data_IF_670143406114
#
_entry.id   IF_670143406114
#
_cell.length_a   1.000
_cell.length_b   1.000
_cell.length_c   1.000
_cell.angle_alpha   90.00
_cell.angle_beta   90.00
_cell.angle_gamma   90.00
#
_symmetry.space_group_name_H-M   'P 1'
#
loop_
_entity.id
_entity.type
_entity.pdbx_description
1 polymer ?
#
# COMPACT_ATOMS: atom_id res chain seq x y z
N UNK A 1 3.93 45.16 -1.49
CA UNK A 1 3.72 44.01 -1.12
C UNK A 1 3.95 43.13 -2.00
N UNK A 2 5.38 41.88 -1.41
CA UNK A 2 5.68 40.89 -2.05
C UNK A 2 5.18 39.66 -1.66
N UNK A 3 4.44 39.41 -2.84
CA UNK A 3 4.22 37.71 -2.55
C UNK A 3 4.44 36.87 -1.06
N UNK A 4 3.75 36.46 -0.25
CA UNK A 4 4.57 35.95 0.84
C UNK A 4 5.34 34.34 0.35
N UNK A 5 6.76 34.26 0.69
CA UNK A 5 7.67 33.00 -0.10
C UNK A 5 6.95 31.84 0.18
N UNK A 6 5.94 31.85 1.68
CA UNK A 6 5.75 30.40 1.88
C UNK A 6 4.68 30.43 0.61
N UNK A 7 3.57 31.54 0.48
CA UNK A 7 2.52 31.00 -0.59
C UNK A 7 2.91 30.07 -1.89
N UNK A 8 4.11 30.09 -2.11
CA UNK A 8 4.82 28.83 -3.05
C UNK A 8 5.32 27.92 -2.72
N UNK A 9 5.57 27.56 -1.42
CA UNK A 9 5.52 26.22 -0.97
C UNK A 9 4.45 24.94 -1.29
N UNK A 10 4.38 24.95 -2.46
CA UNK A 10 3.37 23.67 -2.89
C UNK A 10 3.53 22.62 -2.76
N UNK A 11 2.63 21.27 -2.67
CA UNK A 11 2.79 20.31 -2.71
C UNK A 11 2.67 19.92 -3.55
N UNK A 12 3.73 18.98 -4.81
CA UNK A 12 2.52 18.54 -6.00
C UNK A 12 1.59 17.70 -6.26
N UNK A 13 0.37 18.33 -6.77
CA UNK A 13 -1.01 17.68 -6.69
C UNK A 13 -1.83 18.02 -5.91
N UNK A 14 -1.61 18.90 -4.63
CA UNK A 14 -2.42 18.87 -3.42
C UNK A 14 -2.40 20.62 -2.92
N UNK A 15 -2.08 21.59 -3.34
CA UNK A 15 -1.70 22.87 -3.15
C UNK A 15 -0.77 23.25 -2.46
N UNK A 16 -1.18 24.10 -1.51
CA UNK A 16 -0.03 24.36 -0.43
C UNK A 16 0.31 23.77 0.33
N UNK A 17 1.41 23.24 1.45
CA UNK A 17 1.90 22.92 2.51
C UNK A 17 0.82 22.42 3.59
N UNK A 18 0.10 23.59 3.86
CA UNK A 18 -1.16 23.70 4.89
C UNK A 18 -2.36 22.62 4.61
N UNK A 19 -2.18 22.90 3.13
CA UNK A 19 -3.65 22.23 3.01
C UNK A 19 -3.34 20.96 2.38
N UNK A 20 -1.69 19.90 2.21
CA UNK A 20 -1.83 18.95 2.07
C UNK A 20 -1.54 17.86 2.95
N UNK A 21 -0.87 18.88 4.63
CA UNK A 21 -1.13 18.53 5.93
C UNK A 21 -2.92 18.54 6.21
N UNK A 22 -3.38 19.12 6.14
CA UNK A 22 -4.89 18.75 6.27
C UNK A 22 -5.24 17.72 6.36
N UNK A 23 -5.15 17.57 4.60
CA UNK A 23 -5.16 16.49 3.98
C UNK A 23 -5.03 15.08 4.48
N UNK A 24 -3.65 15.17 5.33
CA UNK A 24 -3.17 13.88 5.92
C UNK A 24 -3.72 13.62 7.52
N UNK A 25 -4.21 14.27 8.17
CA UNK A 25 -5.14 14.25 9.45
C UNK A 25 -6.14 13.19 9.33
N UNK A 26 -7.16 13.12 8.39
CA UNK A 26 -8.05 11.76 7.95
C UNK A 26 -7.14 10.59 7.74
N UNK A 27 -6.19 10.73 6.87
CA UNK A 27 -5.45 9.23 6.33
C UNK A 27 -4.96 8.60 7.89
N UNK A 28 -4.43 9.72 8.61
CA UNK A 28 -3.67 8.56 9.69
C UNK A 28 -4.27 8.47 10.51
N UNK A 29 -5.47 8.02 10.81
CA UNK A 29 -6.48 7.53 11.45
C UNK A 29 -6.76 6.12 10.94
N UNK A 30 -6.68 6.32 9.83
CA UNK A 30 -7.22 5.00 9.11
C UNK A 30 -5.81 3.89 8.51
N UNK A 31 -4.55 4.03 9.38
CA UNK A 31 -3.34 3.62 9.29
C UNK A 31 -3.24 2.53 10.24
N UNK A 32 -4.21 1.82 11.25
CA UNK A 32 -4.61 0.89 12.13
C UNK A 32 -3.02 0.69 12.80
N UNK A 33 -2.59 0.31 13.28
CA UNK A 33 -1.02 -0.53 14.10
C UNK A 33 -0.07 0.87 13.58
N UNK A 34 -0.24 1.46 12.78
CA UNK A 34 0.86 2.74 12.20
C UNK A 34 0.26 4.05 12.51
N UNK A 35 -1.22 4.01 12.98
CA UNK A 35 -2.01 5.62 13.65
C UNK A 35 -0.96 6.83 14.35
N UNK A 36 -0.74 5.98 15.49
CA UNK A 36 0.47 6.97 16.20
C UNK A 36 1.72 7.37 15.60
N UNK A 37 2.09 6.39 15.34
CA UNK A 37 3.08 6.93 14.99
C UNK A 37 3.31 7.94 13.50
N UNK A 38 1.99 8.03 12.55
CA UNK A 38 2.19 8.75 11.59
C UNK A 38 1.24 9.83 12.43
N UNK A 39 0.53 10.04 13.18
CA UNK A 39 -0.04 11.38 14.03
C UNK A 39 1.43 12.28 14.60
N UNK A 40 2.29 11.03 14.69
CA UNK A 40 3.16 11.99 15.80
C UNK A 40 4.15 13.00 14.29
N UNK A 41 4.16 12.18 13.41
CA UNK A 41 5.32 12.91 12.00
C UNK A 41 4.47 14.04 11.56
N UNK A 42 3.12 13.74 11.85
CA UNK A 42 2.12 14.81 11.05
C UNK A 42 1.90 16.19 12.05
N UNK A 43 2.26 15.67 13.24
CA UNK A 43 2.10 17.02 13.85
C UNK A 43 3.45 17.77 14.11
N UNK A 44 4.85 17.08 13.80
CA UNK A 44 6.09 17.23 13.90
C UNK A 44 6.06 18.42 12.80
N UNK A 45 5.80 17.94 10.92
CA UNK A 45 5.35 18.77 9.73
C UNK A 45 4.61 19.79 10.38
N UNK A 46 3.57 19.52 10.74
CA UNK A 46 2.48 21.16 10.86
C UNK A 46 3.44 22.01 12.03
N UNK A 47 4.09 21.38 13.10
CA UNK A 47 5.38 22.67 14.15
C UNK A 47 6.37 22.87 13.15
N UNK A 48 6.83 22.36 11.60
CA UNK A 48 8.01 22.68 11.44
C UNK A 48 7.70 23.83 10.10
N UNK A 49 5.93 23.84 9.75
CA UNK A 49 5.53 24.76 9.19
C UNK A 49 4.67 26.17 9.91
N UNK A 50 4.36 25.98 11.46
CA UNK A 50 4.50 27.32 12.24
C UNK A 50 5.96 27.75 12.32
N UNK A 51 7.08 26.73 12.70
CA UNK A 51 8.04 27.67 12.32
C UNK A 51 8.68 28.57 11.36
N UNK A 52 8.33 27.88 10.22
CA UNK A 52 8.97 28.44 8.85
C UNK A 52 8.05 29.95 8.88
N UNK A 53 6.29 29.82 9.05
CA UNK A 53 5.72 30.84 9.51
C UNK A 53 6.27 32.16 10.21
N UNK A 54 6.83 31.27 11.83
CA UNK A 54 7.48 32.61 12.10
C UNK A 54 8.70 33.33 11.51
N UNK A 55 9.70 32.29 11.13
CA UNK A 55 10.62 32.85 10.08
C UNK A 55 10.48 33.89 9.43
N UNK A 56 9.25 33.59 8.33
CA UNK A 56 8.92 34.81 7.30
C UNK A 56 8.58 36.05 8.21
N UNK A 57 7.56 35.75 9.48
CA UNK A 57 7.35 37.11 9.64
C UNK A 57 8.99 38.23 10.35
N UNK A 58 9.73 37.42 10.91
CA UNK A 58 10.78 37.91 10.87
C UNK A 58 12.21 38.12 9.80
N UNK A 59 11.91 37.72 8.60
CA UNK A 59 12.23 37.97 7.55
C UNK A 59 13.48 36.86 7.50
N UNK A 60 13.75 35.53 8.32
CA UNK A 60 14.38 35.18 8.20
C UNK A 60 14.56 33.58 7.79
N UNK A 61 13.57 33.70 6.66
CA UNK A 61 13.42 32.37 6.13
C UNK A 61 14.67 31.29 5.72
N UNK A 62 14.62 30.06 5.72
CA UNK A 62 15.98 29.76 5.19
C UNK A 62 15.86 29.61 3.67
N UNK A 63 16.81 29.15 3.26
CA UNK A 63 16.88 28.92 1.74
C UNK A 63 16.05 27.97 0.86
N UNK A 64 16.24 28.49 -0.11
CA UNK A 64 14.76 27.73 -1.08
C UNK A 64 15.12 26.04 -1.10
N UNK A 65 16.36 25.63 -0.98
CA UNK A 65 16.29 24.05 -0.83
C UNK A 65 15.86 23.60 0.14
N UNK A 66 16.08 24.09 1.33
CA UNK A 66 15.30 23.89 2.96
C UNK A 66 14.00 23.63 2.53
N UNK A 67 13.58 24.86 1.70
CA UNK A 67 12.21 24.76 1.63
C UNK A 67 11.68 23.97 0.76
N UNK A 68 12.04 23.34 -0.41
CA UNK A 68 11.99 22.34 -1.29
C UNK A 68 11.89 21.36 -1.03
N UNK A 69 13.15 20.86 0.26
CA UNK A 69 13.44 19.31 0.78
C UNK A 69 11.98 19.47 2.07
N UNK A 70 11.71 20.80 2.72
CA UNK A 70 10.22 20.24 3.51
C UNK A 70 9.05 19.98 2.56
N UNK A 71 9.10 20.33 1.29
CA UNK A 71 7.47 19.79 0.18
C UNK A 71 7.43 18.51 -0.12
N UNK A 72 9.07 18.31 -0.48
CA UNK A 72 9.41 17.20 -0.90
C UNK A 72 9.44 15.66 0.71
N UNK A 73 9.46 16.50 1.83
CA UNK A 73 9.20 15.22 2.69
C UNK A 73 7.90 15.51 3.06
N UNK A 74 6.73 16.18 2.55
CA UNK A 74 5.33 16.75 3.09
C UNK A 74 4.77 15.76 1.61
N UNK A 75 5.44 15.77 0.28
CA UNK A 75 4.61 15.15 -0.51
C UNK A 75 5.03 13.65 -0.41
N UNK A 76 5.96 13.28 0.29
CA UNK A 76 6.61 11.73 -0.03
C UNK A 76 5.33 11.28 1.59
N UNK A 77 5.31 11.98 2.25
CA UNK A 77 4.79 10.94 3.42
C UNK A 77 3.22 11.06 3.30
N UNK A 78 2.68 12.09 2.62
CA UNK A 78 1.11 12.00 2.35
C UNK A 78 0.79 11.60 0.94
N UNK A 79 2.11 10.74 -0.13
CA UNK A 79 1.80 9.62 -0.96
C UNK A 79 1.80 8.57 -0.18
N UNK A 80 2.77 8.37 1.29
CA UNK A 80 2.90 7.31 1.91
C UNK A 80 1.67 6.87 2.37
N UNK A 81 0.61 7.86 2.94
CA UNK A 81 -0.63 7.87 3.71
C UNK A 81 -1.89 7.30 2.95
N UNK A 82 -1.63 8.10 1.25
CA UNK A 82 -2.64 7.93 0.43
C UNK A 82 -2.35 6.17 -0.10
N UNK A 83 -1.12 5.67 0.06
CA UNK A 83 -1.13 4.23 -0.39
C UNK A 83 -1.59 3.18 0.34
N UNK A 84 -1.20 3.53 2.03
CA UNK A 84 -1.50 2.28 2.89
C UNK A 84 -2.46 2.92 3.84
N UNK A 85 -3.06 3.58 3.82
CA UNK A 85 -4.35 3.85 5.04
C UNK A 85 -5.98 2.79 4.71
N UNK A 86 -6.24 2.52 4.93
CA UNK A 86 -7.73 1.53 4.83
C UNK A 86 -6.99 0.33 4.19
N UNK A 87 -6.26 -0.28 4.09
CA UNK A 87 -5.77 -1.55 3.81
C UNK A 87 -5.89 -2.82 4.94
N UNK A 88 -6.68 -3.76 4.08
CA UNK A 88 -6.80 -4.83 4.47
C UNK A 88 -5.86 -5.40 5.44
N UNK A 89 -5.76 -6.53 7.04
CA UNK A 89 -5.35 -7.17 7.40
C UNK A 89 -4.10 -7.60 6.35
N UNK A 90 -4.67 -8.73 5.95
CA UNK A 90 -3.82 -9.23 4.71
C UNK A 90 -2.40 -8.24 3.91
N UNK A 91 -2.75 -7.13 3.50
CA UNK A 91 -2.41 -6.78 2.79
C UNK A 91 -1.32 -5.89 3.85
N UNK A 92 -1.78 -5.88 5.65
CA UNK A 92 -0.41 -4.74 6.27
C UNK A 92 0.23 -5.95 6.54
N UNK A 93 -0.58 -7.45 6.72
CA UNK A 93 0.84 -8.37 7.14
C UNK A 93 1.42 -8.64 5.99
N UNK A 94 1.28 -8.54 4.87
CA UNK A 94 2.55 -9.08 3.77
C UNK A 94 3.35 -7.99 3.02
N UNK A 95 2.48 -6.75 3.61
CA UNK A 95 3.82 -5.33 3.59
C UNK A 95 4.64 -4.67 4.70
N UNK A 96 4.08 -5.57 6.21
CA UNK A 96 4.77 -5.19 7.34
C UNK A 96 5.65 -4.30 7.13
N UNK A 97 6.98 -4.90 6.95
CA UNK A 97 8.26 -4.70 6.46
C UNK A 97 8.65 -3.35 6.15
N UNK A 98 8.16 -3.82 4.51
CA UNK A 98 8.18 -2.43 3.67
C UNK A 98 7.73 -1.14 4.14
N UNK A 99 6.12 -1.28 5.00
CA UNK A 99 5.56 -0.50 5.62
C UNK A 99 6.57 0.37 6.61
N UNK A 100 7.04 -0.35 7.03
CA UNK A 100 7.63 0.13 8.07
C UNK A 100 8.69 0.69 8.01
N UNK A 101 9.87 0.11 6.99
CA UNK A 101 10.69 1.15 6.81
C UNK A 101 10.64 2.31 5.82
N UNK A 102 9.77 2.24 5.11
CA UNK A 102 9.14 3.67 4.60
C UNK A 102 8.85 4.45 5.34
N UNK A 103 7.95 4.18 6.71
CA UNK A 103 8.02 4.99 7.67
C UNK A 103 8.98 5.56 8.25
N UNK A 104 9.66 4.46 8.27
CA UNK A 104 10.96 5.45 9.46
C UNK A 104 11.67 6.01 8.69
N UNK A 105 11.77 5.57 7.62
CA UNK A 105 12.70 6.56 6.24
C UNK A 105 12.22 7.80 6.63
N UNK A 106 10.87 8.33 6.61
CA UNK A 106 9.64 9.78 6.46
C UNK A 106 10.28 9.98 8.20
N UNK A 107 10.39 9.46 8.94
CA UNK A 107 10.15 9.57 10.28
C UNK A 107 11.95 10.73 10.45
N UNK A 108 13.07 9.95 9.47
CA UNK A 108 14.54 9.90 9.39
C UNK A 108 14.65 11.28 8.74
N UNK A 109 13.75 11.94 7.70
CA UNK A 109 14.09 12.71 6.30
C UNK A 109 13.19 13.87 7.60
N UNK A 110 11.95 13.86 8.62
CA UNK A 110 12.15 14.59 9.41
C UNK A 110 12.75 15.14 10.22
N UNK A 111 13.27 14.32 10.99
CA UNK A 111 14.27 14.38 12.28
C UNK A 111 15.96 15.11 11.15
N UNK A 112 15.67 15.03 10.27
CA UNK A 112 17.26 15.64 9.34
C UNK A 112 16.47 17.28 8.89
N UNK A 113 15.46 17.45 8.73
CA UNK A 113 14.69 18.97 8.54
C UNK A 113 14.45 19.64 10.08
N UNK A 114 14.20 18.88 11.11
CA UNK A 114 14.25 19.31 12.17
C UNK A 114 15.90 20.33 12.78
N UNK A 115 16.76 19.37 12.36
CA UNK A 115 18.10 19.58 12.61
C UNK A 115 18.50 20.69 11.88
N UNK A 116 18.19 20.80 10.34
CA UNK A 116 18.65 21.76 9.42
C UNK A 116 18.33 22.99 9.79
N UNK A 117 16.71 23.08 9.84
CA UNK A 117 16.18 24.19 10.19
C UNK A 117 16.09 24.95 11.51
N UNK A 118 16.07 24.21 12.36
CA UNK A 118 15.74 24.02 14.01
C UNK A 118 16.91 24.52 14.84
N UNK A 119 18.23 23.68 14.47
CA UNK A 119 19.28 22.67 15.23
C UNK A 119 18.99 21.85 16.30
N UNK A 120 17.43 21.53 16.28
CA UNK A 120 17.11 20.72 17.54
C UNK A 120 17.41 19.29 17.20
N UNK A 121 17.92 18.74 18.43
CA UNK A 121 18.48 17.37 18.60
C UNK A 121 16.94 16.68 18.56
N UNK A 122 17.23 15.26 17.11
CA UNK A 122 16.10 14.84 17.18
C UNK A 122 16.30 13.22 18.23
N UNK A 123 17.70 12.90 18.89
CA UNK A 123 17.93 12.06 19.78
C UNK A 123 16.85 11.16 20.14
N UNK A 124 15.94 11.99 20.89
CA UNK A 124 14.95 11.56 21.73
C UNK A 124 14.11 10.88 20.81
N UNK A 125 13.99 11.07 19.35
CA UNK A 125 12.74 10.21 18.44
C UNK A 125 13.20 8.70 18.36
N UNK A 126 14.66 8.51 17.70
CA UNK A 126 15.00 7.37 18.11
C UNK A 126 14.29 6.57 18.96
N UNK A 127 14.14 6.76 20.06
CA UNK A 127 13.79 6.05 21.38
C UNK A 127 12.05 5.87 20.85
N UNK A 128 11.37 7.11 20.78
CA UNK A 128 10.02 7.03 20.33
C UNK A 128 9.78 6.06 19.22
N UNK A 129 10.24 5.98 18.68
CA UNK A 129 10.46 5.29 17.13
C UNK A 129 10.73 3.61 17.59
N UNK A 130 11.47 3.28 18.50
CA UNK A 130 11.48 1.67 19.02
C UNK A 130 10.36 1.90 19.49
N UNK A 131 9.90 2.50 20.76
CA UNK A 131 8.49 2.16 21.44
C UNK A 131 6.92 1.87 20.76
N UNK A 132 7.10 2.65 19.38
CA UNK A 132 6.27 2.86 18.29
C UNK A 132 6.08 1.38 17.42
N UNK A 133 7.65 0.86 17.19
CA UNK A 133 7.78 -0.37 16.79
C UNK A 133 6.92 -1.66 17.44
N UNK A 134 7.03 -1.23 18.96
CA UNK A 134 6.97 -2.33 19.93
C UNK A 134 4.96 -2.13 20.41
N UNK A 135 4.96 -1.28 19.95
CA UNK A 135 3.07 -1.03 20.21
C UNK A 135 2.38 -1.19 18.63
N UNK A 136 2.83 -1.23 17.44
CA UNK A 136 2.99 -1.24 16.37
C UNK A 136 2.81 -2.97 15.62
N UNK A 137 3.70 -3.74 16.32
CA UNK A 137 3.83 -5.08 16.50
C UNK A 137 2.60 -5.55 17.56
N UNK A 138 2.82 -5.00 18.88
CA UNK A 138 1.52 -5.38 19.50
C UNK A 138 0.36 -5.64 18.95
N UNK A 139 -0.15 -4.37 18.48
CA UNK A 139 -1.54 -4.32 17.97
C UNK A 139 -1.65 -5.13 16.43
N UNK A 140 -0.88 -5.21 15.99
CA UNK A 140 -0.78 -6.63 14.51
C UNK A 140 -0.83 -7.77 15.58
N UNK A 141 -0.48 -7.72 16.32
CA UNK A 141 -0.11 -9.75 16.78
C UNK A 141 -1.32 -10.02 17.47
N UNK A 142 -1.87 -8.73 18.20
CA UNK A 142 -3.39 -8.86 19.08
C UNK A 142 -4.61 -9.03 17.61
N UNK A 143 -4.46 -8.17 16.63
CA UNK A 143 -5.51 -8.01 15.49
C UNK A 143 -5.47 -9.94 15.02
N UNK A 144 -4.61 -10.22 14.54
CA UNK A 144 -3.98 -11.70 14.11
C UNK A 144 -4.59 -12.93 14.99
N UNK A 145 -4.52 -12.58 16.33
CA UNK A 145 -5.30 -13.66 17.61
C UNK A 145 -6.23 -13.63 17.41
N UNK A 146 -7.13 -12.43 17.35
CA UNK A 146 -8.54 -11.99 17.60
C UNK A 146 -9.17 -12.46 15.97
N UNK A 147 -9.83 -13.94 16.06
CA UNK A 147 -10.45 -14.39 15.06
C UNK A 147 -11.66 -13.67 14.74
N UNK A 148 -12.28 -12.91 15.42
CA UNK A 148 -13.54 -12.23 15.38
C UNK A 148 -12.95 -10.87 14.34
N UNK A 149 -12.08 -10.28 14.74
CA UNK A 149 -11.13 -9.03 13.95
C UNK A 149 -10.41 -9.74 12.58
N UNK A 150 -10.10 -10.50 12.55
CA UNK A 150 -9.17 -11.32 11.82
C UNK A 150 -10.58 -11.43 10.54
N UNK A 151 -11.29 -12.37 10.89
CA UNK A 151 -12.36 -12.60 9.80
C UNK A 151 -13.83 -11.68 9.67
N UNK A 152 -13.63 -10.27 9.97
CA UNK A 152 -14.64 -9.39 10.15
C UNK A 152 -14.08 -8.87 8.40
N UNK A 153 -12.89 -9.47 8.10
CA UNK A 153 -12.61 -8.66 6.53
C UNK A 153 -12.82 -9.74 5.79
N UNK A 154 -13.14 -11.20 5.80
CA UNK A 154 -12.97 -12.29 5.27
C UNK A 154 -14.56 -12.86 5.17
N UNK A 155 -15.78 -12.18 5.12
CA UNK A 155 -17.09 -12.43 5.29
C UNK A 155 -17.65 -13.24 4.43
N UNK A 156 -16.69 -13.11 3.09
CA UNK A 156 -17.18 -13.64 1.73
C UNK A 156 -16.26 -15.19 1.30
N UNK A 157 -16.54 -16.10 0.83
CA UNK A 157 -15.92 -17.32 0.79
C UNK A 157 -14.76 -17.07 -0.30
N UNK A 158 -15.09 -15.79 -1.18
CA UNK A 158 -14.48 -15.55 -2.48
C UNK A 158 -12.85 -14.48 -1.74
N UNK A 159 -13.13 -13.37 -0.43
CA UNK A 159 -12.70 -12.95 0.18
C UNK A 159 -11.30 -13.76 0.84
N UNK A 160 -11.77 -15.14 1.34
CA UNK A 160 -11.37 -16.08 2.27
C UNK A 160 -10.14 -16.73 1.12
N UNK A 161 -10.99 -17.18 -0.07
CA UNK A 161 -9.63 -17.55 -1.03
C UNK A 161 -8.63 -16.41 -1.49
N UNK A 162 -9.11 -15.28 -1.64
CA UNK A 162 -8.37 -14.47 -2.18
C UNK A 162 -7.06 -14.09 -1.27
N UNK A 163 -7.20 -13.87 0.01
CA UNK A 163 -6.86 -13.91 1.40
C UNK A 163 -5.60 -15.05 1.34
N UNK A 164 -6.57 -16.42 1.16
CA UNK A 164 -5.36 -17.72 1.21
C UNK A 164 -4.36 -17.51 -0.21
N UNK A 165 -4.60 -17.44 -1.38
CA UNK A 165 -3.90 -17.29 -2.49
C UNK A 165 -3.03 -16.00 -2.49
N UNK A 166 -3.21 -15.13 -1.55
CA UNK A 166 -2.17 -13.79 -1.70
C UNK A 166 -1.03 -14.47 -0.85
N UNK A 167 -1.75 -14.89 0.72
CA UNK A 167 -0.38 -15.41 1.60
C UNK A 167 0.55 -16.47 1.17
N UNK A 168 -0.29 -17.39 0.22
CA UNK A 168 0.61 -18.67 -0.22
C UNK A 168 1.39 -17.82 -1.12
N UNK A 169 1.36 -17.11 -2.32
CA UNK A 169 1.78 -16.39 -3.22
C UNK A 169 3.38 -15.59 -2.17
N UNK A 170 2.94 -14.77 -1.31
CA UNK A 170 4.40 -14.20 -0.46
C UNK A 170 4.87 -15.94 -0.04
N UNK A 171 4.49 -16.63 0.90
CA UNK A 171 5.28 -17.78 0.97
C UNK A 171 6.04 -18.57 0.24
N UNK A 172 5.18 -18.46 -0.73
CA UNK A 172 6.10 -19.63 -1.47
C UNK A 172 6.62 -18.75 -2.74
N UNK A 173 6.39 -17.71 -3.19
CA UNK A 173 6.96 -16.99 -4.36
C UNK A 173 7.98 -16.01 -3.81
N UNK A 174 7.73 -15.60 -2.59
CA UNK A 174 8.79 -14.40 -2.07
C UNK A 174 9.07 -14.22 -1.01
N UNK A 175 9.06 -15.28 -0.16
CA UNK A 175 9.80 -15.76 0.93
C UNK A 175 10.79 -15.25 1.38
N UNK A 176 11.82 -14.78 0.35
CA UNK A 176 13.11 -14.06 0.68
C UNK A 176 12.97 -12.72 1.11
N UNK A 177 11.66 -12.08 0.59
CA UNK A 177 11.47 -10.72 0.90
C UNK A 177 11.32 -10.98 2.44
N UNK A 178 10.75 -11.64 3.27
CA UNK A 178 10.24 -11.42 4.88
C UNK A 178 11.25 -12.04 5.78
N UNK A 179 11.04 -11.48 6.84
CA UNK A 179 11.38 -12.28 7.91
C UNK A 179 10.88 -13.16 8.72
N UNK A 180 11.58 -14.24 9.64
CA UNK A 180 11.21 -15.56 9.56
C UNK A 180 9.78 -15.20 10.93
N UNK A 181 9.62 -13.93 11.11
CA UNK A 181 8.44 -13.62 12.20
C UNK A 181 6.93 -13.28 11.48
N UNK A 182 8.01 -12.83 10.24
CA UNK A 182 6.61 -12.34 9.26
C UNK A 182 6.12 -13.86 8.63
N UNK A 183 6.97 -14.03 8.01
CA UNK A 183 6.82 -16.02 7.58
C UNK A 183 5.73 -16.78 8.44
N UNK A 184 6.31 -16.36 9.54
CA UNK A 184 5.28 -17.08 10.94
C UNK A 184 4.06 -16.83 11.51
N UNK A 185 3.73 -15.22 11.15
CA UNK A 185 2.43 -14.49 10.89
C UNK A 185 1.52 -15.19 10.20
N UNK A 186 1.85 -15.00 8.52
CA UNK A 186 1.66 -15.80 7.27
C UNK A 186 1.07 -16.97 7.44
N UNK A 187 2.06 -18.30 7.91
CA UNK A 187 1.91 -19.24 7.96
C UNK A 187 0.43 -19.61 8.86
N UNK A 188 0.56 -18.77 10.23
CA UNK A 188 -0.43 -18.94 10.93
C UNK A 188 -1.99 -18.38 10.61
N UNK A 189 -1.71 -17.42 9.77
CA UNK A 189 -3.34 -17.14 9.24
C UNK A 189 -3.41 -17.78 8.11
N UNK A 190 -2.68 -18.52 7.20
CA UNK A 190 -3.19 -19.51 5.91
C UNK A 190 -3.92 -20.79 6.97
N UNK A 191 -3.22 -21.23 8.19
CA UNK A 191 -3.64 -22.57 8.93
C UNK A 191 -5.06 -21.95 9.28
N UNK A 192 -5.39 -20.90 9.59
CA UNK A 192 -6.58 -20.06 10.66
C UNK A 192 -7.66 -20.01 9.55
N UNK A 193 -7.67 -19.58 7.90
CA UNK A 193 -8.17 -19.25 7.10
C UNK A 193 -8.34 -20.97 6.41
N UNK A 194 -7.45 -21.68 6.09
CA UNK A 194 -8.48 -22.67 5.78
C UNK A 194 -8.96 -23.84 6.45
N UNK A 195 -8.67 -23.39 8.07
CA UNK A 195 -9.62 -24.08 9.13
C UNK A 195 -11.40 -23.46 9.04
N UNK A 196 -11.39 -22.10 8.66
CA UNK A 196 -12.59 -21.26 9.05
C UNK A 196 -13.67 -21.73 8.08
N UNK A 197 -12.70 -21.86 6.53
CA UNK A 197 -13.31 -21.84 5.29
C UNK A 197 -13.39 -23.15 5.05
N UNK A 198 -13.15 -24.02 5.51
CA UNK A 198 -13.21 -25.54 5.34
C UNK A 198 -12.12 -25.92 4.06
N UNK A 199 -11.52 -24.85 3.52
CA UNK A 199 -10.64 -25.72 2.53
C UNK A 199 -9.50 -26.19 2.71
N UNK A 200 -9.26 -27.09 2.32
CA UNK A 200 -8.27 -28.20 2.58
C UNK A 200 -7.36 -28.52 1.52
N UNK A 201 -6.04 -28.38 1.23
CA UNK A 201 -5.30 -28.72 0.19
C UNK A 201 -5.06 -27.22 -0.91
N UNK A 202 -5.67 -26.19 -0.77
CA UNK A 202 -5.77 -25.19 -1.79
C UNK A 202 -4.41 -25.40 -2.53
N UNK A 203 -3.85 -25.29 -3.77
CA UNK A 203 -3.27 -24.90 -4.60
C UNK A 203 -2.98 -23.50 -5.23
N UNK A 204 -1.78 -22.89 -5.13
CA UNK A 204 -1.64 -22.38 -5.79
C UNK A 204 -1.07 -21.47 -7.01
N UNK A 205 -2.46 -21.45 -7.76
CA UNK A 205 -2.01 -21.20 -9.09
C UNK A 205 -0.67 -20.39 -9.57
N UNK A 206 0.24 -21.14 -10.50
CA UNK A 206 1.49 -20.74 -10.99
C UNK A 206 0.93 -19.11 -11.55
N UNK A 207 -0.05 -18.93 -12.49
CA UNK A 207 -0.21 -17.88 -12.99
C UNK A 207 -1.02 -17.09 -12.11
N UNK A 208 -1.30 -17.18 -10.79
CA UNK A 208 -1.75 -16.50 -9.99
C UNK A 208 -0.73 -14.78 -9.58
N UNK A 209 -1.21 -13.56 -9.63
CA UNK A 209 -0.67 -12.76 -9.11
C UNK A 209 -1.46 -11.58 -8.47
N UNK A 210 -1.26 -11.57 -6.76
CA UNK A 210 -1.95 -10.39 -6.12
C UNK A 210 -2.21 -9.20 -6.77
N UNK A 211 -3.09 -8.47 -6.75
CA UNK A 211 -2.94 -6.80 -7.15
C UNK A 211 -2.20 -5.75 -7.03
N UNK A 212 -1.66 -5.96 -5.89
CA UNK A 212 -0.86 -5.50 -5.37
C UNK A 212 0.66 -5.06 -5.91
N UNK A 213 0.80 -6.71 -6.59
CA UNK A 213 2.70 -6.49 -7.76
C UNK A 213 2.25 -5.72 -8.72
N UNK A 214 1.06 -5.18 -9.01
CA UNK A 214 0.59 -4.18 -10.23
C UNK A 214 0.18 -2.57 -9.92
N UNK A 215 1.18 -1.63 -9.90
CA UNK A 215 1.25 -0.54 -10.11
C UNK A 215 -0.17 0.00 -11.31
N UNK A 216 -1.08 0.24 -11.11
CA UNK A 216 -2.56 0.70 -12.35
C UNK A 216 -2.62 2.28 -12.35
N UNK A 217 -2.45 2.47 -13.75
CA UNK A 217 -2.30 3.83 -14.04
C UNK A 217 -3.98 4.33 -13.58
N UNK A 218 -4.42 5.19 -13.00
CA UNK A 218 -5.61 5.93 -12.92
C UNK A 218 -6.82 6.02 -13.66
N UNK A 219 -6.44 5.97 -14.55
CA UNK A 219 -7.39 5.97 -16.01
C UNK A 219 -7.47 4.87 -17.09
N UNK A 220 -8.17 4.59 -17.20
CA UNK A 220 -8.38 2.93 -18.42
C UNK A 220 -7.91 3.68 -19.78
N UNK A 221 -7.21 3.18 -20.51
CA UNK A 221 -7.07 3.29 -22.00
C UNK A 221 -8.37 3.05 -22.96
N UNK A 222 -9.09 1.55 -22.56
CA UNK A 222 -9.92 1.30 -23.42
C UNK A 222 -11.11 0.70 -22.62
N UNK A 223 -12.65 0.78 -22.43
CA UNK A 223 -13.71 0.48 -22.28
C UNK A 223 -14.59 -0.27 -22.93
N UNK A 224 -14.70 -1.28 -23.19
CA UNK A 224 -16.09 -2.08 -23.56
C UNK A 224 -17.17 -3.09 -22.50
N UNK A 225 -18.12 -3.97 -23.19
CA UNK A 225 -18.92 -4.82 -22.76
C UNK A 225 -18.29 -5.84 -21.74
N UNK A 226 -17.05 -5.88 -21.89
CA UNK A 226 -16.03 -7.09 -20.94
C UNK A 226 -15.81 -6.85 -19.86
N UNK A 227 -15.15 -5.54 -19.88
CA UNK A 227 -14.50 -5.00 -18.87
C UNK A 227 -13.66 -3.70 -19.58
N UNK A 228 -12.52 -3.29 -18.82
CA UNK A 228 -11.93 -2.03 -18.39
C UNK A 228 -10.37 -2.23 -19.07
N UNK A 229 -9.47 -1.64 -19.29
CA UNK A 229 -7.84 -1.96 -19.67
C UNK A 229 -7.46 -0.93 -19.21
N UNK A 230 -6.38 -1.38 -18.44
CA UNK A 230 -5.46 -0.19 -17.60
C UNK A 230 -3.82 -0.46 -18.54
N UNK A 231 -2.78 0.79 -18.60
CA UNK A 231 -1.67 0.37 -18.08
C UNK A 231 -1.38 0.17 -17.09
N UNK A 232 -0.52 -0.53 -16.68
CA UNK A 232 0.17 -0.38 -15.24
C UNK A 232 1.78 -0.92 -15.34
N UNK A 233 2.16 -1.07 -14.43
CA UNK A 233 4.12 -0.85 -14.12
C UNK A 233 3.89 -2.34 -12.83
N UNK A 234 4.80 -3.27 -14.01
CA UNK A 234 5.41 -4.55 -12.93
C UNK A 234 6.66 -4.50 -12.30
N UNK A 235 7.08 -4.07 -10.97
CA UNK A 235 8.65 -3.86 -10.65
C UNK A 235 9.22 -2.94 -11.35
N UNK A 236 10.52 -3.23 -12.21
CA UNK A 236 11.01 -1.98 -12.67
C UNK A 236 11.18 -2.40 -13.62
N UNK A 237 10.73 -2.94 -14.63
CA UNK A 237 10.13 -3.21 -16.12
C UNK A 237 9.02 -2.37 -16.45
N UNK A 238 9.12 -1.94 -17.66
CA UNK A 238 8.11 -1.10 -18.75
C UNK A 238 6.84 -1.89 -18.55
N UNK A 239 5.38 -0.88 -18.53
CA UNK A 239 4.25 -1.39 -18.82
C UNK A 239 3.60 -2.86 -18.97
N UNK A 240 2.84 -2.93 -18.17
CA UNK A 240 2.00 -4.08 -18.56
C UNK A 240 0.20 -3.92 -18.85
N UNK A 241 -0.20 -4.70 -19.35
CA UNK A 241 -1.68 -3.86 -19.42
C UNK A 241 -2.31 -4.89 -18.91
N UNK A 242 -3.62 -4.31 -18.26
CA UNK A 242 -4.10 -5.25 -17.32
C UNK A 242 -5.54 -5.31 -17.62
N UNK A 243 -6.17 -5.96 -18.16
CA UNK A 243 -7.84 -5.95 -18.66
C UNK A 243 -8.05 -6.33 -17.05
N UNK A 244 -9.09 -5.55 -16.45
CA UNK A 244 -10.38 -6.12 -15.39
C UNK A 244 -11.19 -6.18 -16.09
N UNK A 245 -12.34 -7.49 -15.37
CA UNK A 245 -13.68 -7.57 -15.91
C UNK A 245 -14.70 -6.90 -15.53
N UNK A 246 -16.01 -6.99 -16.65
CA UNK A 246 -17.23 -6.27 -16.02
C UNK A 246 -17.67 -7.68 -15.42
N UNK A 247 -17.96 -7.43 -14.31
CA UNK A 247 -18.73 -9.06 -13.62
C UNK A 247 -19.82 -8.59 -12.32
N UNK A 248 -21.18 -9.11 -13.16
CA UNK A 248 -21.99 -9.12 -11.61
C UNK A 248 -21.98 -9.91 -10.91
N UNK A 249 -21.60 -9.85 -9.52
CA UNK A 249 -21.63 -10.46 -8.66
C UNK A 249 -22.92 -11.06 -7.60
N UNK A 250 -23.70 -10.60 -8.52
CA UNK A 250 -25.26 -11.34 -7.97
C UNK A 250 -25.77 -12.27 -8.56
N UNK A 251 -24.90 -12.76 -9.72
CA UNK A 251 -25.74 -13.55 -10.63
C UNK A 251 -24.16 -15.09 -10.36
N UNK A 252 -23.37 -15.27 -10.05
CA UNK A 252 -21.85 -15.57 -10.22
C UNK A 252 -22.07 -16.80 -8.89
N UNK A 253 -22.52 -17.91 -9.57
CA UNK A 253 -22.34 -19.01 -8.67
C UNK A 253 -20.84 -19.66 -8.40
N UNK A 254 -20.94 -20.71 -7.65
CA UNK A 254 -19.68 -21.23 -7.81
C UNK A 254 -19.24 -21.89 -9.27
N UNK A 255 -19.92 -22.46 -10.01
CA UNK A 255 -19.62 -23.64 -11.42
C UNK A 255 -19.14 -22.11 -12.62
N UNK A 256 -19.56 -21.00 -12.43
CA UNK A 256 -18.57 -19.80 -13.09
C UNK A 256 -17.61 -19.79 -12.79
N UNK A 257 -17.47 -19.31 -11.46
CA UNK A 257 -16.23 -19.14 -10.98
C UNK A 257 -14.96 -20.51 -11.47
N UNK A 258 -15.40 -21.45 -11.35
CA UNK A 258 -14.48 -22.80 -11.68
C UNK A 258 -14.25 -22.84 -13.39
N UNK A 259 -15.53 -22.30 -14.19
CA UNK A 259 -15.11 -21.67 -15.11
C UNK A 259 -14.14 -21.01 -15.50
N UNK A 260 -14.07 -19.90 -14.78
CA UNK A 260 -13.62 -18.64 -15.06
C UNK A 260 -11.56 -19.06 -14.84
N UNK A 261 -11.40 -19.78 -13.29
CA UNK A 261 -9.86 -20.14 -13.40
C UNK A 261 -9.47 -21.15 -14.37
N UNK A 262 -10.43 -22.06 -14.88
CA UNK A 262 -9.59 -23.28 -15.49
C UNK A 262 -9.63 -22.35 -17.02
N UNK A 263 -10.67 -21.22 -17.74
CA UNK A 263 -10.29 -20.28 -19.29
C UNK A 263 -8.53 -19.43 -18.74
N UNK A 264 -8.62 -18.99 -17.13
CA UNK A 264 -7.36 -18.48 -17.40
C UNK A 264 -6.27 -19.33 -17.23
N UNK A 265 -6.08 -20.60 -16.49
CA UNK A 265 -5.19 -21.66 -16.72
C UNK A 265 -4.93 -21.62 -18.00
N UNK A 266 -6.14 -22.10 -19.01
CA UNK A 266 -5.61 -22.49 -20.68
C UNK A 266 -4.97 -21.46 -21.05
N UNK A 267 -5.27 -19.50 -20.95
CA UNK A 267 -4.74 -18.67 -21.01
C UNK A 267 -3.37 -18.47 -21.37
N UNK A 268 -3.01 -18.88 -20.00
CA UNK A 268 -1.87 -18.82 -19.27
C UNK A 268 -0.59 -19.60 -19.72
N UNK A 269 -1.38 -21.02 -20.52
CA UNK A 269 -0.59 -21.96 -20.97
C UNK A 269 0.05 -21.70 -22.62
N UNK A 270 -0.86 -20.54 -23.12
CA UNK A 270 -0.56 -20.33 -24.38
C UNK A 270 0.54 -19.54 -24.54
N UNK A 271 2.03 -20.52 -25.32
CA UNK A 271 2.98 -19.59 -25.55
C UNK A 271 3.32 -19.48 -27.14
N UNK A 272 3.00 -18.36 -27.56
CA UNK A 272 3.40 -18.76 -29.21
C UNK A 272 3.94 -16.70 -29.65
N UNK A 273 4.74 -16.84 -30.80
CA UNK A 273 5.02 -15.48 -30.96
C UNK A 273 4.32 -14.34 -31.70
N UNK A 274 3.07 -14.82 -31.77
CA UNK A 274 1.62 -14.26 -32.04
C UNK A 274 0.70 -13.65 -31.17
N UNK A 275 0.49 -14.24 -30.22
CA UNK A 275 -0.03 -14.32 -28.87
C UNK A 275 0.19 -13.37 -27.79
N UNK A 276 -0.49 -12.60 -27.01
CA UNK A 276 -0.04 -11.48 -26.25
C UNK A 276 0.11 -12.46 -25.30
N UNK A 277 1.78 -12.26 -24.25
CA UNK A 277 2.16 -12.78 -23.11
C UNK A 277 1.30 -12.82 -22.16
N UNK A 278 0.48 -13.35 -21.06
CA UNK A 278 0.05 -12.99 -20.17
C UNK A 278 1.08 -13.97 -19.02
N UNK A 279 1.14 -12.61 -18.34
CA UNK A 279 2.31 -12.81 -17.11
C UNK A 279 1.33 -13.24 -15.87
N UNK A 280 0.41 -12.81 -15.32
CA UNK A 280 -0.26 -13.06 -14.41
C UNK A 280 -1.70 -12.89 -14.47
N UNK A 281 -2.37 -13.38 -13.70
CA UNK A 281 -3.91 -12.92 -13.20
C UNK A 281 -4.62 -12.88 -12.25
N UNK A 282 -5.88 -12.85 -11.33
CA UNK A 282 -6.66 -13.07 -10.58
C UNK A 282 -8.19 -13.93 -10.75
N UNK A 283 -8.74 -14.72 -10.65
CA UNK A 283 -9.89 -15.25 -10.70
C UNK A 283 -10.92 -14.47 -9.69
N UNK A 284 -9.93 -14.54 -8.65
CA UNK A 284 -10.67 -13.99 -7.30
C UNK A 284 -10.73 -12.63 -6.77
N UNK A 285 -9.99 -11.94 -7.81
CA UNK A 285 -9.82 -10.24 -7.62
C UNK A 285 -11.23 -9.34 -7.64
N UNK A 286 -11.39 -8.82 -7.15
CA UNK A 286 -12.75 -7.45 -7.41
C UNK A 286 -12.52 -6.08 -8.07
N UNK A 287 -13.19 -6.77 -9.64
CA UNK A 287 -13.08 -7.41 -10.58
C UNK A 287 -12.40 -8.14 -10.52
N UNK A 288 -12.61 -9.45 -11.39
CA UNK A 288 -11.12 -10.45 -11.67
C UNK A 288 -10.51 -10.11 -13.23
N UNK A 289 -9.15 -10.20 -13.18
CA UNK A 289 -8.33 -9.52 -14.14
C UNK A 289 -7.07 -10.58 -14.51
N UNK A 290 -6.80 -9.83 -15.69
CA UNK A 290 -5.27 -10.56 -16.55
C UNK A 290 -4.63 -9.40 -16.50
N UNK A 291 -3.30 -9.85 -16.88
CA UNK A 291 -1.96 -9.14 -16.87
C UNK A 291 -1.02 -9.54 -18.07
N UNK A 292 -0.89 -8.95 -18.51
CA UNK A 292 -0.51 -9.30 -19.84
C UNK A 292 0.97 -8.32 -20.31
N UNK A 293 1.97 -8.55 -20.90
CA UNK A 293 2.83 -7.92 -21.21
C UNK A 293 2.45 -7.04 -22.21
N UNK A 294 3.33 -5.67 -22.17
CA UNK A 294 2.79 -4.30 -23.02
C UNK A 294 3.72 -4.94 -24.45
N UNK A 295 3.23 -5.03 -25.76
CA UNK A 295 3.98 -5.10 -26.62
C UNK A 295 4.89 -4.35 -27.31
#
# INVERSE_FOLDING_TARGET
>A
MSPSPLLGLVVPGEGSAALALSKAQPLCFQMSEYQTACERILSRLQNLLVELQSMEREDQLPTAELLDSYAVVVTRYLRFLQLNHSKSLIHRVVKNAAVTEELQQINDNVAELFLKLLDVDATSWEAQWRADRFVQDAVLSAALSDTSVCFREFQSPRAQMEALLTLKFELETRSARHEEEDLKRMKSLVEKIEKVSRMTDTTLPSWFMPDYEVKLQSKSFARGCLGSVYYGAWGKEPKVVVKRFCVDESGMDESIWLKIEKDMAVLFELEHPNIVELIGASHIGVPPYLIYKDA
#
